data_IF_885891218879
#
_entry.id   IF_885891218879
#
_cell.length_a   1.000
_cell.length_b   1.000
_cell.length_c   1.000
_cell.angle_alpha   90.00
_cell.angle_beta   90.00
_cell.angle_gamma   90.00
#
_symmetry.space_group_name_H-M   'P 1'
#
loop_
_entity.id
_entity.type
_entity.pdbx_description
1 polymer ?
#
# COMPACT_ATOMS: atom_id res chain seq x y z
N UNK A 1 -5.50 13.23 6.70
CA UNK A 1 -5.49 12.46 7.72
C UNK A 1 -7.25 12.26 7.41
N UNK A 2 -7.16 11.10 7.61
CA UNK A 2 -8.44 10.38 7.64
C UNK A 2 -8.70 9.55 9.01
N UNK A 3 -10.04 9.71 9.61
CA UNK A 3 -10.57 9.54 10.79
C UNK A 3 -11.53 8.25 10.57
N UNK A 4 -11.70 6.88 11.64
CA UNK A 4 -12.51 6.38 11.39
C UNK A 4 -12.89 6.31 13.07
N UNK A 5 -14.30 6.24 13.19
CA UNK A 5 -14.75 6.46 14.26
C UNK A 5 -15.64 5.27 14.73
N UNK A 6 -15.67 4.25 15.25
CA UNK A 6 -16.28 3.21 15.86
C UNK A 6 -16.39 2.71 17.03
N UNK A 7 -17.90 2.38 16.66
CA UNK A 7 -18.86 2.42 18.48
C UNK A 7 -18.80 1.12 18.54
N UNK A 8 -17.92 0.44 19.61
CA UNK A 8 -17.97 -1.16 20.26
C UNK A 8 -18.19 -1.21 21.74
N UNK A 9 -18.75 -2.49 22.25
CA UNK A 9 -19.05 -2.72 23.09
C UNK A 9 -17.69 -3.71 23.75
N UNK A 10 -16.63 -2.93 25.03
CA UNK A 10 -15.64 -4.16 25.26
C UNK A 10 -16.19 -5.52 26.00
N UNK A 11 -15.68 -6.46 24.98
CA UNK A 11 -16.27 -8.01 25.26
C UNK A 11 -14.87 -8.28 26.02
N UNK A 12 -14.02 -10.13 26.10
CA UNK A 12 -13.18 -10.67 26.32
C UNK A 12 -12.78 -10.44 24.78
N UNK A 13 -13.14 -11.00 23.87
CA UNK A 13 -12.47 -10.98 22.28
C UNK A 13 -11.38 -9.35 22.85
N UNK A 14 -12.81 -8.14 22.49
CA UNK A 14 -11.65 -7.05 22.64
C UNK A 14 -10.69 -7.22 23.80
N UNK A 15 -10.97 -7.02 24.59
CA UNK A 15 -9.80 -7.10 25.67
C UNK A 15 -8.70 -7.99 25.13
N UNK A 16 -8.84 -9.24 24.34
CA UNK A 16 -7.46 -9.87 24.50
C UNK A 16 -6.81 -9.44 23.26
N UNK A 17 -7.79 -8.51 22.43
CA UNK A 17 -6.70 -8.10 21.18
C UNK A 17 -6.37 -7.09 21.51
N UNK A 18 -6.93 -5.75 22.70
CA UNK A 18 -6.65 -4.85 22.97
C UNK A 18 -6.39 -4.56 24.57
N UNK A 19 -5.86 -5.30 25.46
CA UNK A 19 -5.44 -5.19 26.97
C UNK A 19 -5.77 -4.07 27.68
N UNK A 20 -5.18 -3.04 26.70
CA UNK A 20 -5.35 -1.31 27.40
C UNK A 20 -7.02 -1.10 27.55
N UNK A 21 -7.56 -1.90 27.10
CA UNK A 21 -9.48 -1.50 27.18
C UNK A 21 -9.96 -2.19 28.13
N UNK A 22 -9.25 -3.06 29.14
CA UNK A 22 -9.72 -3.97 29.78
C UNK A 22 -10.77 -3.13 31.16
N UNK A 23 -10.12 -1.82 31.39
CA UNK A 23 -10.96 -1.16 32.03
C UNK A 23 -12.38 -0.36 32.16
N UNK A 24 -12.38 -0.83 30.84
CA UNK A 24 -13.98 -0.59 29.91
C UNK A 24 -14.46 -1.79 29.59
N UNK A 25 -14.21 -2.96 30.67
CA UNK A 25 -15.40 -4.28 30.13
C UNK A 25 -16.43 -4.05 30.56
N UNK A 26 -17.23 -4.72 29.41
CA UNK A 26 -18.70 -4.31 29.67
C UNK A 26 -19.41 -2.99 29.16
N UNK A 27 -18.59 -2.02 29.06
CA UNK A 27 -19.01 -0.48 28.78
C UNK A 27 -18.82 -0.65 27.09
N UNK A 28 -19.88 0.34 26.28
CA UNK A 28 -19.81 1.08 25.10
C UNK A 28 -18.88 2.22 25.14
N UNK A 29 -18.32 1.97 24.15
CA UNK A 29 -17.12 2.84 23.99
C UNK A 29 -16.99 3.52 22.40
N UNK A 30 -16.56 4.74 22.40
CA UNK A 30 -15.78 5.27 20.61
C UNK A 30 -14.65 4.93 20.47
N UNK A 31 -13.95 4.21 19.74
CA UNK A 31 -12.44 4.45 19.28
C UNK A 31 -12.44 5.30 18.03
N UNK A 32 -11.53 6.36 18.18
CA UNK A 32 -11.27 7.03 16.92
C UNK A 32 -10.11 6.60 16.61
N UNK A 33 -9.21 5.71 15.19
CA UNK A 33 -8.67 5.52 14.74
C UNK A 33 -8.04 6.74 13.97
N UNK A 34 -7.36 7.07 14.29
CA UNK A 34 -6.32 8.07 13.49
C UNK A 34 -5.04 7.73 12.60
N UNK A 35 -5.39 7.30 10.97
CA UNK A 35 -4.57 6.82 9.96
C UNK A 35 -4.36 7.81 8.91
N UNK A 36 -3.10 7.74 8.39
CA UNK A 36 -2.97 8.26 7.28
C UNK A 36 -2.95 7.44 6.31
N UNK A 37 -3.94 8.10 5.08
CA UNK A 37 -4.66 7.04 4.10
C UNK A 37 -3.15 6.00 3.93
N UNK A 38 -3.59 4.67 4.10
CA UNK A 38 -2.67 3.43 3.38
C UNK A 38 -2.61 3.36 2.18
N UNK A 39 -1.08 4.14 1.26
CA UNK A 39 -1.01 4.18 0.48
C UNK A 39 -1.02 2.68 -0.39
N UNK A 40 -1.98 2.46 -1.03
CA UNK A 40 -2.10 1.40 -1.75
C UNK A 40 -0.86 0.57 -2.23
N UNK A 41 -0.64 -0.25 -1.58
CA UNK A 41 0.53 -1.08 -2.10
C UNK A 41 0.09 -1.55 -3.49
N UNK A 42 1.30 -1.00 -4.37
CA UNK A 42 1.62 -1.55 -5.47
C UNK A 42 1.80 -2.48 -5.34
N UNK A 43 0.86 -3.36 -5.94
CA UNK A 43 0.65 -5.18 -6.14
C UNK A 43 2.45 -4.90 -6.85
N UNK A 44 3.29 -5.10 -6.94
CA UNK A 44 4.56 -5.88 -7.50
C UNK A 44 4.11 -6.67 -8.38
N UNK A 45 4.38 -6.21 -9.99
CA UNK A 45 3.86 -6.64 -11.02
C UNK A 45 4.24 -8.38 -10.64
N UNK A 46 4.20 -9.94 -10.94
CA UNK A 46 3.90 -11.16 -10.63
C UNK A 46 5.59 -11.04 -11.90
N UNK A 47 6.40 -11.79 -11.76
CA UNK A 47 7.19 -12.22 -12.14
C UNK A 47 6.66 -12.88 -13.57
N UNK A 48 7.51 -12.27 -14.96
CA UNK A 48 6.69 -12.91 -15.85
C UNK A 48 5.03 -12.36 -16.22
N UNK A 49 4.71 -11.37 -15.80
CA UNK A 49 3.78 -10.91 -16.36
C UNK A 49 3.67 -9.69 -17.68
N UNK A 50 4.99 -9.43 -17.95
CA UNK A 50 5.32 -8.43 -19.09
C UNK A 50 6.00 -9.55 -20.29
N UNK A 51 5.81 -11.14 -20.25
CA UNK A 51 6.60 -11.94 -21.33
C UNK A 51 5.44 -11.08 -22.25
N UNK A 52 6.15 -10.98 -23.42
CA UNK A 52 5.67 -10.82 -25.07
C UNK A 52 5.01 -9.46 -25.21
N UNK A 53 5.19 -8.46 -23.83
CA UNK A 53 4.37 -7.03 -23.81
C UNK A 53 5.53 -6.28 -24.29
N UNK A 54 6.84 -7.02 -23.60
CA UNK A 54 8.47 -5.57 -24.15
C UNK A 54 9.23 -6.38 -24.58
N UNK A 55 9.61 -6.12 -25.94
CA UNK A 55 10.67 -6.11 -27.11
C UNK A 55 11.87 -6.27 -26.34
N UNK A 56 12.53 -7.19 -25.39
CA UNK A 56 13.86 -6.84 -25.55
C UNK A 56 14.64 -6.97 -26.29
N UNK A 57 15.68 -6.08 -26.62
CA UNK A 57 16.85 -6.95 -27.63
C UNK A 57 17.71 -7.65 -27.32
N UNK A 58 18.01 -8.47 -28.15
CA UNK A 58 19.04 -9.59 -27.73
C UNK A 58 20.16 -8.96 -27.63
N UNK A 59 20.89 -7.78 -27.89
CA UNK A 59 22.00 -7.03 -27.78
C UNK A 59 21.58 -6.17 -26.39
N UNK A 60 21.71 -7.05 -25.11
CA UNK A 60 22.18 -5.91 -24.31
C UNK A 60 23.10 -5.09 -23.86
N UNK A 61 24.07 -5.00 -24.93
CA UNK A 61 25.35 -3.40 -24.46
C UNK A 61 25.24 -2.71 -25.58
N UNK A 62 23.65 -3.00 -26.60
CA UNK A 62 23.30 -1.76 -27.48
C UNK A 62 23.03 -0.45 -27.25
N UNK A 63 23.05 0.38 -27.40
CA UNK A 63 22.53 2.01 -26.97
C UNK A 63 20.52 1.89 -26.40
N UNK A 64 20.62 2.46 -25.58
CA UNK A 64 19.35 2.08 -25.66
C UNK A 64 18.56 3.34 -27.37
N UNK A 65 16.83 2.76 -27.23
CA UNK A 65 16.50 3.44 -28.20
C UNK A 65 16.07 4.80 -28.07
N UNK A 66 16.33 5.42 -28.65
CA UNK A 66 15.88 7.25 -28.61
C UNK A 66 14.96 7.86 -27.68
N UNK A 67 13.79 7.03 -27.95
CA UNK A 67 12.55 7.61 -27.48
C UNK A 67 12.65 6.74 -25.64
N UNK A 68 13.49 5.84 -25.29
CA UNK A 68 13.93 5.61 -24.07
C UNK A 68 14.81 6.68 -23.50
N UNK A 69 15.81 6.78 -24.20
CA UNK A 69 16.85 7.64 -23.84
C UNK A 69 16.11 9.12 -23.11
N UNK A 70 15.76 9.50 -23.87
CA UNK A 70 14.93 10.76 -23.82
C UNK A 70 14.25 10.66 -22.53
N UNK A 71 13.06 9.66 -22.49
CA UNK A 71 12.37 9.70 -21.11
C UNK A 71 13.32 9.52 -19.88
N UNK A 72 14.01 9.16 -19.83
CA UNK A 72 15.24 9.00 -18.38
C UNK A 72 16.24 10.31 -18.91
N UNK A 73 16.31 10.63 -19.33
CA UNK A 73 16.97 12.13 -20.10
C UNK A 73 16.28 13.26 -19.44
N UNK A 74 14.73 12.96 -19.10
CA UNK A 74 13.86 14.04 -19.31
C UNK A 74 14.04 15.22 -19.68
N UNK A 75 14.17 14.64 -21.51
CA UNK A 75 14.02 15.94 -22.45
C UNK A 75 12.42 16.05 -22.45
N UNK A 76 11.52 15.32 -22.09
CA UNK A 76 10.06 15.47 -22.40
C UNK A 76 9.60 16.54 -21.53
N UNK A 77 9.68 17.86 -21.74
CA UNK A 77 8.89 18.71 -20.84
C UNK A 77 8.41 19.63 -22.13
#
# INVERSE_FOLDING_TARGET
>A
MQALEIQMVVDDAIVRALPALSPFRGQRVELIALGEAQRAARVAPVAGSLRGQIDINDDFDAPLPDNIRRAFEGDDA
#
